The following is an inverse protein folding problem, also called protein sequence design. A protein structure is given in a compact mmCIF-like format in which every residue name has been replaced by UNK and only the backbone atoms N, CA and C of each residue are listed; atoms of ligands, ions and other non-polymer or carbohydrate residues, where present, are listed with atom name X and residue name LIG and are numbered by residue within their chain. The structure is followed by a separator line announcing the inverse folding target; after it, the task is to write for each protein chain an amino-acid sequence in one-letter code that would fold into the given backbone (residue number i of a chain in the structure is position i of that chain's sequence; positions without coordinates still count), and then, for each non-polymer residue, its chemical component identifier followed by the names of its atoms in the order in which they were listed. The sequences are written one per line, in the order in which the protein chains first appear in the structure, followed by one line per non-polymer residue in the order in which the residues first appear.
data_IF_628638398058
#
_entry.id   IF_628638398058
#
_cell.length_a   1.000
_cell.length_b   1.000
_cell.length_c   1.000
_cell.angle_alpha   90.00
_cell.angle_beta   90.00
_cell.angle_gamma   90.00
#
_symmetry.space_group_name_H-M   'P 1'
#
loop_
_entity.id
_entity.type
_entity.pdbx_description
1 polymer ?
#
# COMPACT_ATOMS: atom_id res chain seq x y z
N UNK A 1 32.97 -3.19 1.29
CA UNK A 1 31.29 -4.09 0.53
C UNK A 1 30.42 -3.47 2.05
N UNK A 2 29.63 -2.20 1.86
CA UNK A 2 28.55 -2.71 3.07
C UNK A 2 27.90 -3.52 3.22
N UNK A 3 27.46 -4.28 4.03
CA UNK A 3 26.66 -5.74 3.93
C UNK A 3 25.31 -4.57 3.93
N UNK A 4 24.77 -5.06 3.19
CA UNK A 4 23.16 -4.66 2.95
C UNK A 4 22.49 -5.24 4.24
N UNK A 5 22.39 -4.75 5.48
CA UNK A 5 21.03 -5.23 6.08
C UNK A 5 19.96 -5.20 5.83
N UNK A 6 19.00 -6.50 5.17
CA UNK A 6 17.69 -6.84 4.94
C UNK A 6 16.75 -6.68 6.38
N UNK A 7 16.95 -6.83 7.45
CA UNK A 7 16.23 -6.37 8.47
C UNK A 7 15.12 -7.83 8.52
N UNK A 8 15.35 -9.02 7.65
CA UNK A 8 14.77 -10.18 7.67
C UNK A 8 14.55 -10.17 9.59
N UNK A 9 13.47 -10.82 9.89
CA UNK A 9 12.81 -11.43 11.32
C UNK A 9 13.65 -12.79 11.54
N UNK A 10 14.32 -12.76 12.50
CA UNK A 10 14.52 -14.46 13.05
C UNK A 10 13.69 -15.46 12.84
N UNK A 11 14.00 -17.07 12.46
CA UNK A 11 13.22 -18.33 13.02
C UNK A 11 12.25 -18.60 11.94
N UNK A 12 11.60 -19.56 12.42
CA UNK A 12 10.84 -20.25 11.21
C UNK A 12 10.19 -19.61 10.06
N UNK A 13 9.79 -19.77 8.90
CA UNK A 13 9.02 -18.71 8.44
C UNK A 13 7.69 -18.24 9.03
N UNK A 14 6.96 -19.50 9.89
CA UNK A 14 5.45 -18.63 9.84
C UNK A 14 5.70 -18.21 11.27
N UNK A 15 7.10 -18.06 11.93
CA UNK A 15 6.94 -17.62 13.13
C UNK A 15 7.40 -16.31 12.92
N UNK A 16 8.42 -16.09 12.12
CA UNK A 16 9.27 -14.48 11.93
C UNK A 16 8.56 -13.63 12.53
N UNK A 17 7.96 -13.08 11.84
CA UNK A 17 7.06 -11.96 12.13
C UNK A 17 6.21 -11.74 13.50
N UNK A 18 5.77 -13.08 13.66
CA UNK A 18 5.38 -13.32 15.47
C UNK A 18 6.01 -12.98 16.44
N UNK A 19 7.36 -13.31 16.30
CA UNK A 19 8.11 -13.47 17.08
C UNK A 19 9.08 -11.57 16.85
N UNK A 20 9.18 -11.32 15.59
CA UNK A 20 9.47 -9.97 15.66
C UNK A 20 8.78 -8.92 16.34
N UNK A 21 7.24 -9.37 15.94
CA UNK A 21 6.46 -8.48 16.43
C UNK A 21 5.98 -8.04 18.21
N UNK A 22 6.43 -9.82 18.54
CA UNK A 22 6.38 -10.02 20.21
C UNK A 22 7.77 -9.15 20.77
N UNK A 23 8.54 -8.78 20.33
CA UNK A 23 10.24 -7.92 20.50
C UNK A 23 9.36 -6.47 20.67
N UNK A 24 8.59 -5.85 19.76
CA UNK A 24 8.62 -4.84 19.73
C UNK A 24 8.13 -3.74 21.03
N UNK A 25 8.90 -3.15 21.36
CA UNK A 25 7.95 -1.89 22.29
C UNK A 25 6.88 -0.90 21.66
N UNK A 26 5.53 -1.44 22.63
CA UNK A 26 4.53 -1.05 21.38
C UNK A 26 4.86 0.84 22.87
N UNK A 27 3.81 1.80 21.49
CA UNK A 27 3.50 2.62 22.11
C UNK A 27 2.31 2.83 23.04
N UNK A 28 2.92 3.55 24.21
CA UNK A 28 1.51 3.65 24.98
C UNK A 28 0.07 4.44 24.88
N UNK A 29 -0.71 3.75 25.16
CA UNK A 29 -2.23 4.05 24.39
C UNK A 29 -2.26 5.04 24.80
N UNK A 30 -2.50 6.13 25.97
CA UNK A 30 -2.38 7.54 26.35
C UNK A 30 -1.19 8.48 25.47
N UNK A 31 -0.44 7.87 25.09
CA UNK A 31 0.50 8.81 23.97
C UNK A 31 0.17 8.65 22.50
N UNK A 32 -0.82 8.04 22.38
CA UNK A 32 -1.25 7.98 20.67
C UNK A 32 -1.50 9.35 20.16
N UNK A 33 -2.17 10.00 20.84
CA UNK A 33 -2.95 11.03 20.37
C UNK A 33 -1.95 12.37 20.35
N UNK A 34 -0.98 11.99 21.12
CA UNK A 34 0.56 13.38 21.05
C UNK A 34 1.05 12.81 19.89
N UNK A 35 1.01 11.89 18.92
CA UNK A 35 2.32 11.43 18.57
C UNK A 35 1.61 11.76 16.73
N UNK A 36 2.16 12.32 15.89
CA UNK A 36 2.03 12.74 14.50
C UNK A 36 2.25 12.19 13.37
N UNK A 37 1.67 11.82 12.69
CA UNK A 37 2.13 10.62 11.44
C UNK A 37 2.10 11.25 10.19
N UNK A 38 2.74 11.23 9.35
CA UNK A 38 2.13 11.72 7.97
C UNK A 38 2.47 10.45 7.10
N UNK A 39 1.55 10.13 5.99
CA UNK A 39 1.25 9.28 5.39
C UNK A 39 0.89 9.93 4.16
N UNK A 40 2.19 9.84 3.05
CA UNK A 40 2.05 10.19 1.39
C UNK A 40 1.49 9.30 1.33
N UNK A 41 0.02 10.02 0.18
CA UNK A 41 -0.45 8.79 -1.13
C UNK A 41 -1.39 8.21 -0.28
N UNK A 42 -2.66 8.27 -1.13
CA UNK A 42 -3.95 7.95 -0.84
C UNK A 42 -4.74 6.71 -1.58
N UNK A 43 -3.81 5.76 -2.08
CA UNK A 43 -4.56 5.15 -2.77
C UNK A 43 -4.29 4.15 -1.55
N UNK A 44 -4.48 2.80 -2.13
CA UNK A 44 -5.10 1.36 -0.93
C UNK A 44 -4.27 1.42 -0.16
N UNK A 45 -3.04 0.85 -0.29
CA UNK A 45 -1.84 1.40 1.05
C UNK A 45 -1.54 2.57 1.83
N UNK A 46 -1.99 4.07 1.90
CA UNK A 46 -1.51 4.78 2.21
C UNK A 46 -2.88 5.18 2.75
N UNK A 47 -4.54 4.86 2.03
CA UNK A 47 -5.83 5.26 2.89
C UNK A 47 -6.25 4.16 3.85
N UNK A 48 -5.70 2.55 3.75
CA UNK A 48 -5.69 2.04 5.07
C UNK A 48 -5.11 2.65 5.87
N UNK A 49 -3.43 2.74 5.54
CA UNK A 49 -2.70 3.23 6.19
C UNK A 49 -2.93 4.38 7.57
N UNK A 50 -3.69 5.02 6.85
CA UNK A 50 -3.90 6.23 7.67
C UNK A 50 -5.66 6.17 8.71
N UNK A 51 -6.67 5.09 8.01
CA UNK A 51 -7.50 4.83 8.44
C UNK A 51 -6.85 4.40 10.00
N UNK A 52 -6.27 3.07 9.60
CA UNK A 52 -6.03 2.33 10.61
C UNK A 52 -5.10 2.91 11.88
N UNK A 53 -4.42 3.64 11.41
CA UNK A 53 -3.85 4.51 12.54
C UNK A 53 -4.47 5.71 13.33
N UNK A 54 -5.34 6.37 12.40
CA UNK A 54 -6.58 7.07 12.99
C UNK A 54 -7.25 6.26 14.03
N UNK A 55 -7.82 4.75 13.58
CA UNK A 55 -8.79 4.58 14.63
C UNK A 55 -7.79 3.55 15.65
N UNK A 56 -6.49 3.57 15.71
CA UNK A 56 -5.39 3.06 17.07
C UNK A 56 -5.16 4.83 17.76
N UNK A 57 -5.86 6.35 16.92
CA UNK A 57 -5.90 7.16 17.94
C UNK A 57 -4.72 7.81 17.74
N UNK A 58 -4.22 7.85 16.51
CA UNK A 58 -2.81 8.97 16.15
C UNK A 58 -3.47 10.09 15.38
N UNK A 59 -2.88 10.87 15.66
CA UNK A 59 -2.98 12.43 14.76
C UNK A 59 -2.39 12.05 13.16
N UNK A 60 -3.09 11.61 12.21
CA UNK A 60 -2.61 11.39 11.13
C UNK A 60 -2.57 12.52 9.95
N UNK A 61 -1.80 13.10 9.47
CA UNK A 61 -1.72 13.80 8.16
C UNK A 61 -1.50 12.69 6.73
N UNK A 62 -2.53 13.22 6.27
CA UNK A 62 -2.28 12.29 4.82
C UNK A 62 -2.39 13.33 3.46
N UNK A 63 -1.59 12.96 2.68
CA UNK A 63 -1.20 14.04 1.23
C UNK A 63 -1.34 13.34 0.31
N UNK A 64 -2.16 13.83 -0.19
CA UNK A 64 -2.55 13.40 -2.06
C UNK A 64 -2.43 13.95 -2.77
N UNK A 65 -1.37 14.00 -3.84
CA UNK A 65 -1.04 14.87 -5.31
C UNK A 65 -2.10 15.24 -5.72
N UNK A 66 -3.17 14.34 -6.14
CA UNK A 66 -4.43 14.56 -6.75
C UNK A 66 -5.43 15.69 -6.50
N UNK A 67 -6.25 16.27 -7.37
CA UNK A 67 -7.31 17.05 -6.33
C UNK A 67 -8.48 16.38 -5.58
N UNK A 68 -8.32 14.43 -5.57
CA UNK A 68 -8.92 13.58 -4.78
C UNK A 68 -8.64 12.70 -4.45
N UNK A 69 -8.96 11.84 -3.27
CA UNK A 69 -8.46 10.61 -3.31
C UNK A 69 -8.78 9.50 -3.96
N UNK A 70 -9.85 9.49 -4.72
CA UNK A 70 -10.89 8.78 -5.55
C UNK A 70 -9.73 8.58 -7.38
N UNK A 71 -8.75 9.28 -7.40
CA UNK A 71 -7.94 9.33 -8.41
C UNK A 71 -6.87 8.58 -8.47
N UNK A 72 -6.29 7.63 -7.07
CA UNK A 72 -5.48 6.97 -6.63
C UNK A 72 -5.88 5.71 -8.26
N UNK A 73 -5.06 4.67 -8.27
CA UNK A 73 -4.56 3.54 -9.60
C UNK A 73 -5.48 2.81 -8.46
N UNK A 74 -5.10 2.43 -7.28
CA UNK A 74 -5.99 1.60 -6.94
C UNK A 74 -7.99 1.48 -7.27
N UNK A 75 -8.08 2.61 -7.32
CA UNK A 75 -9.55 2.67 -7.45
C UNK A 75 -9.70 2.52 -8.94
N UNK A 76 -9.21 3.35 -9.95
CA UNK A 76 -9.51 3.04 -11.01
C UNK A 76 -9.39 1.57 -12.28
N UNK A 77 -8.18 1.26 -11.12
CA UNK A 77 -7.63 -0.13 -11.76
C UNK A 77 -9.25 -1.31 -11.85
N UNK A 78 -9.87 -1.25 -10.36
CA UNK A 78 -10.91 -2.20 -10.47
C UNK A 78 -10.68 -3.79 -10.26
N UNK A 79 -9.13 -4.08 -10.04
CA UNK A 79 -8.39 -5.29 -10.04
C UNK A 79 -9.43 -6.07 -8.52
N UNK A 80 -9.08 -5.91 -7.61
CA UNK A 80 -9.29 -6.04 -5.95
C UNK A 80 -8.23 -6.64 -5.32
N UNK A 81 -8.55 -7.27 -4.48
CA UNK A 81 -7.21 -8.06 -3.31
C UNK A 81 -7.70 -9.26 -3.04
N UNK A 82 -6.57 -9.76 -3.33
CA UNK A 82 -6.46 -11.20 -2.97
C UNK A 82 -6.06 -11.97 -2.06
N UNK A 83 -7.20 -12.89 -1.28
CA UNK A 83 -7.06 -13.35 0.05
C UNK A 83 -7.83 -14.66 0.47
N UNK A 84 -7.00 -15.67 1.10
CA UNK A 84 -6.82 -17.13 0.92
C UNK A 84 -8.29 -17.19 1.95
N UNK A 85 -9.25 -16.88 1.59
CA UNK A 85 -10.66 -17.43 2.82
C UNK A 85 -10.78 -18.38 1.94
N UNK A 86 -10.94 -19.04 0.47
CA UNK A 86 -11.65 -20.33 0.21
C UNK A 86 -13.54 -20.16 0.59
N UNK A 87 -13.89 -19.02 0.01
CA UNK A 87 -15.07 -19.50 0.31
C UNK A 87 -16.26 -20.23 -1.01
N UNK A 88 -15.47 -20.41 -2.03
CA UNK A 88 -15.90 -21.72 -2.70
C UNK A 88 -15.15 -22.90 -2.70
N UNK A 89 -14.63 -23.15 -1.34
CA UNK A 89 -13.92 -24.50 -1.51
C UNK A 89 -13.60 -24.73 -2.27
N UNK A 90 -12.52 -23.86 -3.21
CA UNK A 90 -11.65 -24.56 -4.65
C UNK A 90 -10.00 -25.02 -3.61
N UNK A 91 -9.93 -25.41 -2.77
CA UNK A 91 -8.39 -25.69 -1.97
C UNK A 91 -7.88 -24.87 -1.90
N UNK A 92 -8.36 -23.40 -1.78
CA UNK A 92 -7.24 -22.01 -1.38
C UNK A 92 -7.11 -21.91 0.14
N UNK A 93 -5.60 -21.55 0.28
CA UNK A 93 -5.24 -21.81 1.77
C UNK A 93 -3.92 -20.60 1.93
N UNK A 94 -3.99 -20.26 3.01
CA UNK A 94 -2.45 -19.10 3.06
C UNK A 94 -1.23 -19.96 2.32
N UNK A 95 -0.92 -20.95 2.72
CA UNK A 95 0.12 -21.42 1.74
C UNK A 95 0.15 -21.79 0.92
N UNK A 96 -0.87 -21.81 -0.08
CA UNK A 96 -1.05 -21.62 -1.77
C UNK A 96 -0.98 -20.35 -1.85
N UNK A 97 -1.42 -19.10 -1.51
CA UNK A 97 -1.42 -17.85 -1.66
C UNK A 97 -0.05 -17.42 -1.84
N UNK A 98 0.81 -18.27 -0.63
CA UNK A 98 2.12 -17.63 -0.40
C UNK A 98 2.99 -18.92 -1.89
N UNK A 99 2.84 -19.35 -2.13
CA UNK A 99 3.60 -20.47 -3.12
C UNK A 99 2.80 -19.28 -4.41
N UNK A 100 2.07 -19.57 -4.61
CA UNK A 100 1.35 -18.80 -6.04
C UNK A 100 1.89 -17.70 -5.98
N UNK A 101 2.15 -16.62 -5.13
CA UNK A 101 2.89 -15.53 -4.53
C UNK A 101 4.22 -15.02 -5.23
N UNK A 102 4.87 -16.29 -4.27
CA UNK A 102 6.72 -16.44 -4.84
C UNK A 102 6.86 -16.91 -6.27
N UNK A 103 5.69 -18.31 -6.97
CA UNK A 103 5.81 -18.19 -8.13
C UNK A 103 6.17 -17.20 -9.23
N UNK A 104 5.00 -16.34 -9.05
CA UNK A 104 4.49 -15.32 -9.50
C UNK A 104 5.67 -14.11 -9.79
N UNK A 105 5.74 -13.77 -8.73
CA UNK A 105 7.27 -12.99 -8.47
C UNK A 105 8.28 -13.71 -9.35
N UNK A 106 8.44 -15.07 -9.41
CA UNK A 106 9.74 -15.58 -10.42
C UNK A 106 11.29 -15.54 -8.78
N UNK A 107 10.45 -16.20 -7.92
CA UNK A 107 11.01 -16.35 -6.34
C UNK A 107 12.31 -15.65 -5.82
N UNK A 108 11.86 -13.99 -6.73
CA UNK A 108 12.53 -12.73 -6.44
C UNK A 108 11.82 -12.21 -4.96
N UNK A 109 10.83 -12.64 -4.86
CA UNK A 109 10.58 -12.10 -3.29
C UNK A 109 10.98 -12.40 -2.10
N UNK A 110 10.75 -11.62 -1.13
CA UNK A 110 11.05 -12.44 0.19
C UNK A 110 10.43 -13.20 0.62
N UNK A 111 10.30 -13.97 0.99
CA UNK A 111 9.14 -15.31 1.69
C UNK A 111 8.84 -14.76 2.81
N UNK A 112 8.99 -14.16 3.45
CA UNK A 112 8.52 -13.73 5.09
C UNK A 112 7.93 -13.01 4.86
N UNK A 113 8.35 -11.86 4.05
CA UNK A 113 6.76 -10.36 4.26
C UNK A 113 6.02 -11.34 3.10
N UNK A 114 5.94 -12.13 1.90
CA UNK A 114 5.17 -12.87 1.33
C UNK A 114 4.53 -13.75 1.98
N UNK A 115 4.98 -14.36 3.02
CA UNK A 115 3.96 -15.41 4.15
C UNK A 115 3.09 -14.27 5.26
N UNK A 116 3.23 -13.22 5.45
CA UNK A 116 3.10 -12.73 6.21
C UNK A 116 2.40 -12.13 5.87
N UNK A 117 1.90 -11.44 4.76
CA UNK A 117 1.08 -10.92 3.66
C UNK A 117 -0.45 -11.81 3.27
N UNK A 118 0.01 -13.32 2.71
CA UNK A 118 -1.13 -14.18 2.74
C UNK A 118 -1.78 -14.77 4.14
N UNK A 119 -0.73 -14.51 5.49
CA UNK A 119 -1.33 -15.02 6.91
C UNK A 119 -2.23 -13.76 6.90
N UNK A 120 -2.08 -12.30 6.67
CA UNK A 120 -2.95 -11.54 7.48
C UNK A 120 -4.11 -11.29 6.33
N UNK A 121 -4.16 -11.93 5.00
CA UNK A 121 -4.95 -11.37 3.98
C UNK A 121 -6.49 -11.15 4.22
N UNK A 122 -6.79 -12.21 5.33
CA UNK A 122 -8.21 -12.62 5.45
C UNK A 122 -8.44 -11.73 6.23
N UNK A 123 -7.62 -11.33 7.50
CA UNK A 123 -8.05 -10.27 8.37
C UNK A 123 -8.05 -8.77 7.60
N UNK A 124 -7.63 -8.76 6.47
CA UNK A 124 -7.52 -7.66 5.89
C UNK A 124 -8.77 -6.98 4.86
N UNK A 125 -9.17 -7.95 4.69
CA UNK A 125 -10.50 -8.63 4.07
C UNK A 125 -11.42 -7.71 5.08
N UNK A 126 -11.75 -8.23 6.33
CA UNK A 126 -12.44 -7.93 7.39
C UNK A 126 -12.10 -6.49 8.21
N UNK A 127 -10.98 -6.62 7.99
CA UNK A 127 -10.81 -4.87 8.34
C UNK A 127 -11.22 -4.07 7.50
N UNK A 128 -10.99 -4.09 6.12
CA UNK A 128 -11.74 -3.46 5.25
C UNK A 128 -13.09 -3.52 4.87
N UNK A 129 -14.40 -4.33 5.26
CA UNK A 129 -15.05 -4.72 5.10
C UNK A 129 -15.90 -3.64 6.41
N UNK A 130 -15.27 -3.98 7.96
CA UNK A 130 -15.58 -3.09 8.69
C UNK A 130 -15.24 -1.67 8.88
N UNK A 131 -14.41 -1.09 8.46
CA UNK A 131 -14.02 0.63 7.90
C UNK A 131 -15.18 0.80 6.94
N UNK A 132 -15.98 0.39 6.08
CA UNK A 132 -17.24 0.72 5.02
C UNK A 132 -16.62 0.12 3.57
N UNK A 133 -15.41 -0.33 3.52
CA UNK A 133 -15.40 -1.02 1.94
C UNK A 133 -16.26 -1.74 1.40
N UNK A 134 -17.07 -1.18 0.08
CA UNK A 134 -18.10 -1.56 -0.46
C UNK A 134 -17.87 -2.79 -1.14
N UNK A 135 -17.52 -4.23 -0.83
CA UNK A 135 -17.30 -4.97 -1.93
C UNK A 135 -18.35 -5.62 -2.07
N UNK A 136 -18.29 -6.26 -3.17
CA UNK A 136 -19.30 -6.74 -4.04
C UNK A 136 -20.19 -8.42 -3.03
N UNK A 137 -20.95 -8.39 -3.24
CA UNK A 137 -21.50 -9.06 -2.10
C UNK A 137 -22.54 -10.41 -3.18
N UNK A 138 -22.54 -12.04 -2.97
CA UNK A 138 -23.45 -12.41 -3.85
C UNK A 138 -24.58 -12.67 -3.22
N UNK A 139 -25.88 -13.33 -3.81
CA UNK A 139 -27.16 -13.38 -3.51
C UNK A 139 -27.11 -13.94 -1.85
N UNK A 140 -26.72 -14.39 -1.31
CA UNK A 140 -26.66 -15.13 -0.14
C UNK A 140 -25.96 -14.06 1.03
N UNK A 141 -25.44 -12.79 0.76
CA UNK A 141 -25.04 -11.66 1.27
C UNK A 141 -23.51 -11.64 1.59
N UNK A 142 -23.06 -13.20 1.48
CA UNK A 142 -21.71 -13.54 1.24
C UNK A 142 -20.62 -12.62 0.57
N UNK A 143 -19.54 -12.55 0.93
CA UNK A 143 -17.91 -11.09 -0.24
C UNK A 143 -17.86 -12.23 -1.37
N UNK A 144 -18.29 -11.42 -2.20
CA UNK A 144 -18.14 -12.09 -3.89
C UNK A 144 -16.56 -12.32 -3.90
N UNK A 145 -16.11 -13.27 -4.99
CA UNK A 145 -15.24 -13.12 -4.96
C UNK A 145 -15.06 -13.70 -6.55
N UNK A 146 -13.34 -13.95 -7.12
CA UNK A 146 -13.40 -14.48 -8.66
C UNK A 146 -11.95 -14.76 -8.77
N UNK A 147 -11.68 -15.31 -10.10
CA UNK A 147 -10.62 -15.46 -10.32
C UNK A 147 -10.04 -14.56 -11.47
N UNK A 148 -9.04 -13.76 -10.82
CA UNK A 148 -8.02 -12.72 -11.51
C UNK A 148 -6.92 -12.49 -11.63
N UNK A 149 -6.20 -12.66 -12.68
CA UNK A 149 -4.70 -12.86 -12.76
C UNK A 149 -4.07 -13.24 -12.84
N UNK A 150 -4.87 -14.16 -13.25
CA UNK A 150 -4.18 -15.85 -13.57
C UNK A 150 -3.95 -16.74 -12.36
N UNK A 151 -4.42 -15.81 -11.31
CA UNK A 151 -4.95 -17.36 -9.82
C UNK A 151 -6.01 -18.35 -10.65
N UNK A 152 -5.98 -19.29 -10.04
CA UNK A 152 -6.44 -20.64 -10.77
C UNK A 152 -7.50 -20.77 -9.49
N UNK A 153 -7.53 -19.78 -8.43
CA UNK A 153 -8.91 -19.98 -7.38
C UNK A 153 -9.19 -19.07 -7.26
N UNK A 154 -10.73 -19.05 -7.04
CA UNK A 154 -11.36 -17.54 -6.69
C UNK A 154 -10.84 -16.90 -5.62
N UNK A 155 -9.99 -16.08 -5.43
CA UNK A 155 -9.72 -15.44 -4.12
C UNK A 155 -9.52 -14.46 -4.35
N UNK A 156 -9.86 -13.09 -5.33
CA UNK A 156 -9.86 -11.65 -6.00
C UNK A 156 -11.11 -11.41 -5.29
N UNK A 157 -11.22 -10.56 -4.10
CA UNK A 157 -12.04 -9.61 -3.51
C UNK A 157 -12.41 -8.45 -4.07
N UNK A 158 -12.88 -8.07 -4.73
CA UNK A 158 -13.41 -6.23 -5.44
C UNK A 158 -15.02 -5.37 -4.86
N UNK A 159 -14.56 -4.24 -5.07
CA UNK A 159 -15.53 -2.99 -5.15
C UNK A 159 -15.39 -2.88 -6.32
N UNK A 160 -16.79 -2.43 -7.02
CA UNK A 160 -17.37 -1.76 -8.23
C UNK A 160 -16.63 -0.54 -8.11
N UNK A 161 -15.13 -0.14 -8.12
CA UNK A 161 -14.74 1.17 -8.39
C UNK A 161 -14.40 2.23 -6.99
N UNK A 162 -14.71 1.32 -5.95
CA UNK A 162 -14.80 2.04 -4.69
C UNK A 162 -12.86 1.39 -3.65
N UNK A 163 -12.63 0.76 -3.82
CA UNK A 163 -11.37 -0.02 -3.00
C UNK A 163 -11.18 0.97 -1.73
N UNK A 164 -10.51 2.48 -2.26
CA UNK A 164 -9.91 2.73 -1.53
C UNK A 164 -10.82 4.38 -0.65
N UNK A 165 -12.08 4.13 -0.60
CA UNK A 165 -12.84 5.31 0.30
C UNK A 165 -12.67 5.08 1.90
N UNK A 166 -11.62 4.79 2.58
CA UNK A 166 -11.86 4.94 4.28
C UNK A 166 -11.31 6.23 4.87
N UNK A 167 -11.67 7.40 4.76
CA UNK A 167 -11.35 8.19 5.86
C UNK A 167 -11.91 8.89 6.77
N UNK A 168 -12.11 8.50 8.27
CA UNK A 168 -12.28 9.09 9.29
C UNK A 168 -11.91 9.64 10.18
N UNK A 169 -12.88 10.82 10.67
CA UNK A 169 -12.79 11.49 11.71
C UNK A 169 -11.07 12.66 12.21
N UNK A 170 -10.31 11.36 12.44
CA UNK A 170 -8.70 11.96 12.88
C UNK A 170 -8.14 12.10 11.91
N UNK A 171 -7.66 12.21 10.79
CA UNK A 171 -7.21 12.12 9.65
C UNK A 171 -7.18 13.14 8.77
N UNK A 172 -6.48 14.23 9.27
CA UNK A 172 -6.49 15.48 8.24
C UNK A 172 -5.97 15.24 6.59
N UNK A 173 -6.65 15.46 5.69
CA UNK A 173 -6.71 15.23 4.46
C UNK A 173 -5.77 16.63 3.55
N UNK A 174 -5.02 16.63 3.22
CA UNK A 174 -4.37 17.56 2.23
C UNK A 174 -4.13 17.15 0.70
N UNK A 175 -4.76 17.62 -0.10
CA UNK A 175 -5.06 17.53 -1.46
C UNK A 175 -4.82 18.22 -2.39
N UNK A 176 -4.19 17.93 -3.42
CA UNK A 176 -3.16 18.92 -4.55
C UNK A 176 -1.68 18.97 -3.93
N UNK A 177 -0.72 18.33 -2.72
CA UNK A 177 0.32 18.73 -2.69
C UNK A 177 1.68 17.52 -2.69
N UNK A 178 2.42 18.11 -3.32
CA UNK A 178 2.96 17.16 -3.83
C UNK A 178 4.37 17.10 -2.65
N UNK A 179 5.17 15.92 -2.42
CA UNK A 179 5.97 15.81 -1.48
C UNK A 179 7.13 15.73 -2.81
N UNK A 180 8.02 16.85 -2.36
CA UNK A 180 9.29 17.11 -2.77
C UNK A 180 10.71 16.62 -1.99
N UNK A 181 10.41 16.50 -0.81
CA UNK A 181 11.58 15.67 0.12
C UNK A 181 11.40 14.97 1.09
N UNK A 182 12.09 14.55 1.53
CA UNK A 182 12.03 13.42 2.87
C UNK A 182 13.02 14.52 4.23
N UNK A 183 12.07 14.83 5.22
CA UNK A 183 13.22 15.03 6.38
C UNK A 183 13.63 14.02 7.04
N UNK A 184 15.04 14.61 7.04
CA UNK A 184 15.56 13.42 8.34
C UNK A 184 16.43 14.23 9.19
N UNK A 185 16.35 13.70 10.37
CA UNK A 185 17.10 14.15 11.32
C UNK A 185 17.32 12.97 12.53
N UNK A 186 19.30 13.07 12.70
CA UNK A 186 19.48 11.88 13.71
C UNK A 186 18.99 10.77 13.67
N UNK A 187 19.37 10.21 11.84
CA UNK A 187 19.28 8.91 10.73
C UNK A 187 17.35 9.04 11.56
N UNK A 188 16.53 9.71 11.60
CA UNK A 188 15.15 9.22 11.63
C UNK A 188 14.40 10.00 10.53
N UNK A 189 13.16 9.37 10.17
CA UNK A 189 11.96 10.68 9.15
C UNK A 189 11.49 11.39 10.46
N UNK A 190 11.44 12.42 10.21
CA UNK A 190 10.83 13.74 11.45
C UNK A 190 9.73 14.60 10.32
N UNK A 191 9.57 14.08 9.04
CA UNK A 191 8.70 14.99 8.06
C UNK A 191 8.91 15.47 7.11
N UNK A 192 8.08 15.88 6.40
CA UNK A 192 8.04 16.45 4.76
C UNK A 192 8.26 17.56 4.25
N UNK A 193 8.73 18.02 3.22
CA UNK A 193 8.64 19.13 2.42
C UNK A 193 7.66 18.82 1.55
N UNK A 194 6.28 19.80 1.04
CA UNK A 194 5.49 19.38 0.44
C UNK A 194 5.49 20.99 -0.25
N UNK A 195 4.50 20.75 -1.44
CA UNK A 195 4.54 21.64 -2.29
C UNK A 195 2.65 21.64 -2.73
N UNK A 196 2.00 22.62 -1.83
CA UNK A 196 0.81 22.99 -2.59
C UNK A 196 0.47 23.60 -3.57
N UNK A 197 0.01 22.45 -4.66
CA UNK A 197 0.27 22.72 -6.53
C UNK A 197 -0.75 23.56 -6.67
N UNK A 198 -2.17 24.49 -5.64
CA UNK A 198 -2.81 25.09 -6.22
C UNK A 198 -2.18 26.77 -5.89
N UNK A 199 -1.38 26.69 -4.51
CA UNK A 199 -0.85 28.26 -4.19
C UNK A 199 0.78 28.16 -4.54
N UNK A 200 1.53 27.18 -4.83
CA UNK A 200 2.91 27.10 -5.21
C UNK A 200 3.63 27.05 -4.22
N UNK A 201 3.36 27.97 -2.99
CA UNK A 201 3.91 27.63 -1.50
C UNK A 201 4.78 26.85 -1.60
N UNK A 202 5.76 26.23 -0.41
CA UNK A 202 6.59 25.49 -0.35
C UNK A 202 6.13 25.14 1.35
N UNK A 203 6.15 24.39 1.84
CA UNK A 203 5.51 23.90 3.07
C UNK A 203 6.32 22.90 3.90
N UNK A 204 6.31 22.97 5.46
CA UNK A 204 7.25 21.99 6.09
C UNK A 204 6.36 21.45 7.14
N UNK A 205 5.75 19.73 7.14
CA UNK A 205 5.52 19.43 8.14
C UNK A 205 6.27 18.36 8.57
N UNK A 206 6.29 18.47 10.02
CA UNK A 206 6.91 17.97 11.03
C UNK A 206 5.93 16.63 11.43
N UNK A 207 6.87 15.39 11.93
CA UNK A 207 6.10 14.19 12.15
C UNK A 207 6.72 13.58 12.89
N UNK A 208 6.13 12.56 13.84
CA UNK A 208 6.77 11.05 14.52
C UNK A 208 7.60 10.48 13.52
N UNK A 209 7.10 10.10 12.46
CA UNK A 209 6.77 9.09 11.42
C UNK A 209 6.08 9.42 10.25
N UNK A 210 6.84 8.85 9.12
CA UNK A 210 6.53 8.86 7.88
C UNK A 210 6.08 7.70 7.30
N UNK A 211 4.85 7.58 6.86
CA UNK A 211 4.04 6.49 5.94
C UNK A 211 4.47 6.87 4.06
N UNK A 212 5.12 6.37 3.70
CA UNK A 212 5.09 6.31 1.94
C UNK A 212 4.19 5.14 1.12
N UNK A 213 3.33 5.81 0.68
CA UNK A 213 2.23 5.09 0.15
C UNK A 213 1.68 5.13 -1.43
N UNK A 214 2.86 5.88 -1.74
CA UNK A 214 2.62 6.61 -3.09
C UNK A 214 1.92 5.82 -4.61
N UNK A 215 2.56 4.41 -4.45
CA UNK A 215 2.10 3.07 -5.74
C UNK A 215 3.68 2.87 -6.16
N UNK A 216 3.35 2.60 -7.74
CA UNK A 216 4.60 2.32 -8.12
C UNK A 216 5.45 2.89 -8.83
N UNK A 217 5.89 2.81 -9.98
CA UNK A 217 6.68 3.99 -10.63
C UNK A 217 6.97 3.16 -12.14
N UNK A 218 5.45 2.54 -12.84
CA UNK A 218 5.66 2.11 -13.93
C UNK A 218 5.55 3.62 -15.41
N UNK A 219 5.10 4.45 -14.52
CA UNK A 219 5.34 5.49 -15.59
C UNK A 219 6.64 6.56 -15.59
N UNK A 220 7.60 5.50 -14.89
CA UNK A 220 9.07 6.14 -15.58
C UNK A 220 9.17 5.66 -16.60
N UNK A 221 8.87 4.09 -17.11
CA UNK A 221 9.09 3.73 -18.73
C UNK A 221 8.02 4.00 -19.73
N UNK A 222 8.32 3.41 -20.52
CA UNK A 222 7.87 3.44 -22.27
C UNK A 222 6.01 2.65 -22.03
N UNK A 223 5.38 3.36 -22.40
CA UNK A 223 4.44 2.26 -23.02
C UNK A 223 3.66 2.07 -21.31
N UNK A 224 3.83 2.15 -20.34
CA UNK A 224 3.11 1.92 -18.98
C UNK A 224 1.61 2.16 -19.08
N UNK A 225 1.42 0.88 -19.06
CA UNK A 225 -0.28 0.94 -18.21
C UNK A 225 -0.95 1.67 -16.84
N UNK A 226 0.03 2.40 -16.09
CA UNK A 226 -0.23 2.86 -14.80
C UNK A 226 -0.80 3.86 -15.03
N UNK A 227 -1.81 4.46 -14.18
CA UNK A 227 -2.10 5.78 -13.77
C UNK A 227 -0.68 6.99 -13.79
N UNK A 228 -1.38 7.78 -14.39
CA UNK A 228 0.04 9.20 -14.42
C UNK A 228 0.87 9.53 -12.89
N UNK A 229 0.15 9.26 -11.70
CA UNK A 229 0.91 9.49 -10.70
C UNK A 229 1.67 8.33 -10.78
N UNK A 230 1.96 7.23 -11.16
CA UNK A 230 2.59 6.47 -10.49
C UNK A 230 3.85 6.26 -11.36
N UNK A 231 5.13 7.25 -10.94
CA UNK A 231 6.35 7.80 -11.68
C UNK A 231 7.58 7.86 -10.55
N UNK A 232 7.34 7.15 -9.41
CA UNK A 232 7.74 7.17 -8.31
C UNK A 232 9.17 7.98 -8.09
N UNK A 233 8.48 9.43 -7.65
CA UNK A 233 9.20 10.72 -7.97
C UNK A 233 9.23 10.49 -5.89
N UNK A 234 8.41 10.13 -5.19
CA UNK A 234 8.76 9.94 -3.69
C UNK A 234 10.26 8.84 -3.56
N UNK A 235 9.20 8.13 -4.09
CA UNK A 235 9.97 6.58 -3.86
C UNK A 235 11.86 6.95 -3.93
N UNK A 236 12.09 7.91 -5.19
CA UNK A 236 13.35 8.03 -5.38
C UNK A 236 14.02 9.29 -4.51
N UNK A 237 13.08 10.12 -3.91
CA UNK A 237 13.12 10.96 -3.40
C UNK A 237 13.91 10.57 -1.38
N UNK A 238 12.92 9.45 -1.20
CA UNK A 238 13.40 8.69 -0.06
C UNK A 238 14.91 7.66 -0.55
N UNK A 239 15.20 6.81 -1.57
CA UNK A 239 16.28 6.72 -1.66
C UNK A 239 17.36 7.25 -1.79
N UNK A 240 17.41 8.34 -2.18
CA UNK A 240 18.57 9.49 -1.99
C UNK A 240 19.10 9.48 -0.43
N UNK A 241 17.88 9.62 0.44
CA UNK A 241 17.72 9.94 1.94
C UNK A 241 18.55 8.71 2.40
N UNK A 242 18.79 7.77 1.72
CA UNK A 242 19.62 6.53 2.58
C UNK A 242 18.57 5.08 2.22
N UNK A 243 17.35 5.42 1.87
CA UNK A 243 16.31 4.55 1.86
C UNK A 243 16.51 3.42 1.25
N UNK A 244 16.00 1.62 1.12
CA UNK A 244 16.53 0.88 0.00
C UNK A 244 15.53 0.89 -0.22
N UNK A 245 15.45 0.15 -2.09
CA UNK A 245 14.73 -0.11 -2.89
C UNK A 245 14.77 -1.05 -3.23
N UNK A 246 13.89 -1.97 -3.15
CA UNK A 246 13.60 -3.05 -3.20
C UNK A 246 13.40 -3.79 -4.51
N UNK A 247 13.64 -4.92 -5.14
CA UNK A 247 12.92 -5.69 -6.05
C UNK A 247 12.63 -4.27 -7.70
N UNK A 248 13.90 -3.24 -7.89
CA UNK A 248 13.46 -2.53 -8.38
C UNK A 248 13.61 -2.77 -9.99
N UNK A 249 13.39 -4.61 -10.17
CA UNK A 249 13.42 -5.46 -11.96
C UNK A 249 11.31 -5.61 -12.14
N UNK A 250 10.87 -5.05 -10.33
CA UNK A 250 9.16 -5.30 -10.47
C UNK A 250 8.76 -4.52 -11.12
N UNK A 251 8.32 -4.09 -12.66
CA UNK A 251 7.38 -3.45 -12.95
C UNK A 251 6.27 -4.04 -14.54
N UNK A 252 5.32 -4.07 -13.99
CA UNK A 252 4.64 -4.40 -14.45
C UNK A 252 3.29 -4.01 -15.50
N UNK A 253 3.57 -4.64 -16.99
CA UNK A 253 2.74 -3.91 -18.20
C UNK A 253 1.65 -4.34 -18.40
N UNK A 254 0.30 -4.45 -18.24
CA UNK A 254 -0.48 -4.79 -18.99
C UNK A 254 -1.19 -4.83 -20.21
N UNK A 255 -0.52 -6.35 -21.15
CA UNK A 255 -0.52 -6.25 -21.89
C UNK A 255 -2.23 -6.20 -22.81
N UNK A 256 -3.01 -6.45 -22.33
CA UNK A 256 -4.68 -5.93 -22.85
C UNK A 256 -4.62 -4.50 -22.86
N UNK A 257 -3.55 -3.63 -22.25
CA UNK A 257 -4.16 -1.81 -21.84
C UNK A 257 -3.02 -1.34 -22.98
N UNK A 258 -2.23 -2.36 -23.49
CA UNK A 258 -1.35 -1.33 -24.39
C UNK A 258 -1.92 -0.27 -26.22
N UNK A 259 -1.56 0.95 -25.61
CA UNK A 259 -2.50 1.46 -27.03
C UNK A 259 -1.92 1.03 -28.50
N UNK A 260 -2.97 0.87 -29.12
CA UNK A 260 -2.65 0.84 -30.70
C UNK A 260 -1.59 1.91 -31.36
N UNK A 261 -1.34 2.95 -31.15
CA UNK A 261 -0.76 3.80 -31.84
C UNK A 261 0.10 4.81 -31.01
N UNK A 262 0.94 3.99 -29.54
CA UNK A 262 1.79 4.77 -28.59
C UNK A 262 1.39 5.72 -27.70
N UNK A 263 -0.27 5.73 -27.64
CA UNK A 263 -0.57 6.93 -26.33
C UNK A 263 -1.07 6.51 -25.43
N UNK A 264 -0.45 7.00 -24.14
CA UNK A 264 -1.24 6.18 -23.45
C UNK A 264 -2.36 6.47 -22.62
N UNK A 265 -2.95 5.16 -22.28
CA UNK A 265 -4.62 5.62 -21.63
C UNK A 265 -3.85 6.35 -20.44
N UNK A 266 -4.99 7.55 -19.72
CA UNK A 266 -5.06 8.08 -19.26
C UNK A 266 -5.94 7.35 -17.67
#
# INVERSE_FOLDING_TARGET
MTQIDSKIPEGQLAEKWSNYKAHQKLVNPANKRRLDIIVVGTGLAGASAAASLGEMGFRVFNFCIQDSPRRAHSIAAQGGINAAKNYQNHGDSVYRLFSDTIKGGDYRARDANVYRLAEVSNAIIDQCVAQGVPFARDYGGTLDNRSFGGAQVSRTFYARGQTGQVQKGTVKLFTRYEMLDLVIIEGRARGIIARNLVTGEIERFAAHAVVIGTGGYGNAFFLSTNAMGSNGSVAIQCYKKGAYFANPCFAQIHPTCIPDHGDKQS
#
